data_IF_041232300294
#
_entry.id   IF_041232300294
#
_cell.length_a   1.000
_cell.length_b   1.000
_cell.length_c   1.000
_cell.angle_alpha   90.00
_cell.angle_beta   90.00
_cell.angle_gamma   90.00
#
_symmetry.space_group_name_H-M   'P 1'
#
loop_
_entity.id
_entity.type
_entity.pdbx_description
1 polymer ?
#
# COMPACT_ATOMS: atom_id res chain seq x y z
N UNK A 1 -0.27 27.45 -29.32
CA UNK A 1 -1.18 27.41 -28.53
C UNK A 1 -1.43 26.33 -27.69
N UNK A 2 -1.42 26.44 -26.36
CA UNK A 2 -1.64 24.75 -25.82
C UNK A 2 -3.23 24.47 -25.96
N UNK A 3 -2.70 23.56 -25.83
CA UNK A 3 -4.75 22.64 -25.71
C UNK A 3 -5.69 23.26 -26.79
N UNK A 4 -5.13 23.88 -27.56
CA UNK A 4 -6.00 24.45 -29.33
C UNK A 4 -6.77 23.40 -29.61
N UNK A 5 -7.45 22.27 -29.15
CA UNK A 5 -8.79 21.53 -29.80
C UNK A 5 -9.56 21.61 -28.60
N UNK A 6 -9.04 22.14 -27.61
CA UNK A 6 -9.94 22.45 -26.16
C UNK A 6 -11.73 23.15 -26.44
N UNK A 7 -12.50 23.01 -27.07
CA UNK A 7 -13.43 23.99 -27.61
C UNK A 7 -13.95 24.73 -26.44
N UNK A 8 -14.16 26.01 -26.24
CA UNK A 8 -14.58 27.11 -25.35
C UNK A 8 -16.35 26.57 -25.04
N UNK A 9 -16.90 25.77 -25.70
CA UNK A 9 -18.09 25.31 -25.01
C UNK A 9 -18.31 23.90 -24.44
N UNK A 10 -18.58 23.58 -23.43
CA UNK A 10 -18.76 22.40 -22.31
C UNK A 10 -19.13 21.15 -23.24
N UNK A 11 -18.83 20.24 -23.22
CA UNK A 11 -20.06 18.93 -23.73
C UNK A 11 -19.86 18.30 -22.78
N UNK A 12 -21.06 17.33 -22.46
CA UNK A 12 -21.13 16.35 -21.85
C UNK A 12 -21.47 15.45 -22.85
N UNK A 13 -19.99 14.54 -21.95
CA UNK A 13 -19.43 13.23 -22.60
C UNK A 13 -19.88 11.72 -21.70
N UNK A 14 -19.71 10.90 -22.03
CA UNK A 14 -20.49 9.78 -21.45
C UNK A 14 -19.35 8.63 -21.46
N UNK A 15 -18.77 8.45 -23.04
CA UNK A 15 -17.78 7.32 -22.76
C UNK A 15 -16.13 7.85 -23.00
N UNK A 16 -15.97 9.10 -23.69
CA UNK A 16 -14.96 9.46 -24.15
C UNK A 16 -14.38 10.10 -22.86
N UNK A 17 -13.50 9.80 -21.79
CA UNK A 17 -12.09 10.07 -20.97
C UNK A 17 -11.11 10.67 -21.71
N UNK A 18 -10.75 12.58 -21.45
CA UNK A 18 -9.38 12.67 -21.61
C UNK A 18 -8.85 13.72 -21.06
N UNK A 19 -7.69 13.62 -20.45
CA UNK A 19 -6.85 13.87 -19.26
C UNK A 19 -7.37 13.34 -17.68
N UNK A 20 -7.77 12.23 -17.66
CA UNK A 20 -8.33 12.01 -16.43
C UNK A 20 -7.42 12.47 -15.13
N UNK A 21 -8.74 13.17 -14.38
CA UNK A 21 -8.03 13.18 -13.14
C UNK A 21 -8.09 12.47 -11.89
N UNK A 22 -7.42 11.20 -12.40
CA UNK A 22 -7.10 9.44 -11.54
C UNK A 22 -6.47 8.94 -12.21
N UNK A 23 -5.56 7.77 -11.67
CA UNK A 23 -4.91 6.73 -12.28
C UNK A 23 -5.52 5.12 -11.56
N UNK A 24 -5.02 4.44 -12.17
CA UNK A 24 -5.47 3.56 -11.83
C UNK A 24 -4.68 2.58 -10.27
N UNK A 25 -5.75 1.56 -9.62
CA UNK A 25 -5.33 1.01 -8.82
C UNK A 25 -3.46 0.54 -8.13
N UNK A 26 -2.91 -0.58 -9.31
CA UNK A 26 -2.07 -1.02 -8.48
C UNK A 26 -0.78 0.18 -8.22
N UNK A 27 -0.66 0.99 -8.79
CA UNK A 27 -0.04 2.72 -8.21
C UNK A 27 -0.01 3.06 -6.70
N UNK A 28 -1.49 2.35 -6.43
CA UNK A 28 -1.59 3.38 -4.88
C UNK A 28 -1.27 2.03 -4.08
N UNK A 29 -1.37 0.46 -4.21
CA UNK A 29 -0.83 -0.19 -3.76
C UNK A 29 0.61 -0.79 -3.69
N UNK A 30 1.53 -0.54 -4.72
CA UNK A 30 2.62 0.00 -4.23
C UNK A 30 3.27 1.11 -3.48
N UNK A 31 2.65 1.76 -3.60
CA UNK A 31 3.12 2.93 -2.54
C UNK A 31 2.22 2.73 -0.90
N UNK A 32 1.58 2.09 -0.98
CA UNK A 32 1.41 1.85 0.32
C UNK A 32 2.36 0.23 1.19
N UNK A 33 2.65 -0.67 -0.23
CA UNK A 33 3.64 -1.39 0.22
C UNK A 33 5.07 -0.80 0.81
N UNK A 34 5.36 0.06 -0.01
CA UNK A 34 6.66 1.13 0.08
C UNK A 34 6.75 1.62 1.41
N UNK A 35 5.58 1.92 2.41
CA UNK A 35 5.57 1.78 3.55
C UNK A 35 5.36 0.85 4.89
N UNK A 36 5.81 0.30 4.36
CA UNK A 36 6.36 -1.01 4.90
C UNK A 36 7.74 -1.31 5.04
N UNK A 37 8.45 -1.56 6.39
CA UNK A 37 9.92 -1.63 6.59
C UNK A 37 10.66 -2.80 5.53
N UNK A 38 11.00 -3.06 4.93
CA UNK A 38 12.01 -3.91 4.21
C UNK A 38 11.33 -4.39 3.60
N UNK A 39 10.16 -4.41 3.06
CA UNK A 39 9.17 -4.51 2.19
C UNK A 39 9.62 -3.96 0.74
N UNK A 40 9.80 -5.17 -0.58
CA UNK A 40 9.34 -5.01 -1.75
C UNK A 40 8.04 -5.60 -2.48
N UNK A 41 7.09 -4.11 -3.00
CA UNK A 41 6.22 -4.31 -3.82
C UNK A 41 6.02 -4.85 -5.05
N UNK A 42 5.50 -6.23 -5.14
CA UNK A 42 5.51 -7.19 -6.30
C UNK A 42 4.02 -7.21 -6.74
N UNK A 43 4.02 -6.53 -8.18
CA UNK A 43 3.28 -6.47 -9.21
C UNK A 43 3.01 -7.88 -9.79
N UNK A 44 1.99 -8.39 -9.91
CA UNK A 44 1.28 -9.57 -10.21
C UNK A 44 0.96 -9.18 -11.74
N UNK A 45 1.10 -8.95 -12.88
CA UNK A 45 0.81 -8.85 -14.24
C UNK A 45 1.75 -9.38 -15.31
N UNK A 46 1.66 -8.38 -16.32
CA UNK A 46 2.51 -7.94 -17.22
C UNK A 46 3.67 -6.81 -17.00
N UNK A 47 4.42 -6.94 -16.89
CA UNK A 47 6.08 -5.93 -16.88
C UNK A 47 5.58 -4.38 -17.03
N UNK A 48 4.77 -4.62 -17.91
CA UNK A 48 4.67 -2.97 -18.51
C UNK A 48 3.95 -2.10 -17.01
N UNK A 49 3.18 -2.96 -16.36
CA UNK A 49 2.44 -2.42 -15.11
C UNK A 49 3.47 -1.26 -14.23
N UNK A 50 4.28 -2.55 -13.75
CA UNK A 50 4.99 -2.33 -12.89
C UNK A 50 5.80 -1.39 -13.53
N UNK A 51 7.08 -1.03 -14.24
CA UNK A 51 7.42 -0.14 -15.26
C UNK A 51 6.95 1.41 -15.13
N UNK A 52 5.66 1.24 -15.62
CA UNK A 52 4.71 2.80 -15.52
C UNK A 52 4.82 2.95 -13.91
N UNK A 53 3.59 2.31 -13.12
CA UNK A 53 3.98 2.55 -11.53
C UNK A 53 5.24 3.42 -11.38
N UNK A 54 6.29 2.43 -10.82
CA UNK A 54 7.64 2.71 -10.24
C UNK A 54 8.01 4.55 -11.28
N UNK A 55 7.88 4.15 -12.87
CA UNK A 55 8.09 5.74 -13.23
C UNK A 55 7.64 6.79 -12.84
N UNK A 56 6.23 6.17 -12.67
CA UNK A 56 5.57 7.33 -11.84
C UNK A 56 5.95 7.97 -10.62
N UNK A 57 5.75 6.90 -9.73
CA UNK A 57 5.87 7.39 -8.47
C UNK A 57 7.62 8.33 -8.54
N UNK A 58 8.78 7.60 -9.40
CA UNK A 58 10.10 7.98 -9.32
C UNK A 58 10.02 9.22 -9.85
N UNK A 59 9.34 9.57 -10.79
CA UNK A 59 9.08 10.97 -11.92
C UNK A 59 8.41 12.12 -10.36
N UNK A 60 7.47 12.05 -9.49
CA UNK A 60 7.01 12.69 -7.96
C UNK A 60 7.80 12.63 -6.95
N UNK A 61 9.04 11.86 -6.72
CA UNK A 61 9.27 11.73 -5.22
C UNK A 61 10.51 12.50 -5.72
N UNK A 62 11.47 11.77 -6.81
CA UNK A 62 12.76 11.65 -7.44
C UNK A 62 13.90 11.43 -6.67
N UNK A 63 12.78 10.10 -5.98
CA UNK A 63 13.26 9.13 -5.61
C UNK A 63 13.38 7.30 -6.19
N UNK A 64 14.63 6.75 -5.80
CA UNK A 64 14.08 5.15 -6.37
C UNK A 64 13.35 4.69 -5.59
N UNK A 65 12.18 3.84 -6.87
CA UNK A 65 11.24 3.26 -6.45
C UNK A 65 11.28 1.58 -6.87
N UNK A 66 11.47 1.05 -5.86
CA UNK A 66 11.56 -0.59 -5.94
C UNK A 66 10.49 -1.59 -5.98
N UNK A 67 10.00 -2.45 -7.16
CA UNK A 67 8.89 -3.49 -6.78
C UNK A 67 9.76 -4.25 -7.88
N UNK A 68 9.52 -6.13 -7.51
CA UNK A 68 9.33 -6.95 -8.53
C UNK A 68 7.77 -6.80 -9.76
N UNK A 69 7.40 -7.83 -10.38
CA UNK A 69 6.96 -8.20 -11.02
C UNK A 69 6.67 -9.79 -11.57
N UNK A 70 5.70 -9.95 -11.95
CA UNK A 70 5.47 -11.47 -12.43
C UNK A 70 5.84 -11.75 -14.22
N UNK A 71 6.06 -10.37 -14.41
CA UNK A 71 6.28 -10.58 -15.95
C UNK A 71 5.32 -10.96 -16.79
N UNK A 72 4.03 -11.62 -16.76
CA UNK A 72 3.27 -11.91 -17.67
C UNK A 72 3.57 -12.08 -19.50
N UNK A 73 3.74 -13.39 -19.84
CA UNK A 73 3.74 -13.28 -21.44
C UNK A 73 2.62 -13.93 -21.67
N UNK A 74 2.39 -13.78 -23.12
CA UNK A 74 0.96 -14.87 -24.00
C UNK A 74 0.70 -15.95 -22.87
N UNK A 75 1.55 -16.74 -22.55
CA UNK A 75 1.03 -17.80 -22.41
C UNK A 75 0.73 -18.26 -20.93
N UNK A 76 0.68 -17.04 -20.15
CA UNK A 76 0.29 -17.09 -18.68
C UNK A 76 -1.23 -16.19 -18.87
N UNK A 77 -1.70 -15.90 -19.95
CA UNK A 77 -2.72 -15.92 -20.44
C UNK A 77 -3.65 -16.67 -20.52
N UNK A 78 -3.52 -17.78 -21.37
CA UNK A 78 -3.73 -19.05 -21.43
C UNK A 78 -4.00 -19.97 -19.98
N UNK A 79 -2.99 -20.33 -19.57
CA UNK A 79 -2.43 -20.65 -18.14
C UNK A 79 -2.64 -20.29 -16.83
N UNK A 80 -2.85 -19.02 -16.97
CA UNK A 80 -2.87 -18.42 -15.13
C UNK A 80 -1.18 -18.10 -14.77
N UNK A 81 -1.29 -17.35 -14.03
CA UNK A 81 0.04 -16.84 -13.41
C UNK A 81 0.76 -16.81 -12.33
N UNK A 82 0.54 -18.93 -11.97
CA UNK A 82 0.84 -19.41 -11.03
C UNK A 82 2.60 -19.50 -11.04
N UNK A 83 3.02 -20.24 -11.89
CA UNK A 83 4.55 -20.18 -12.38
C UNK A 83 5.03 -18.88 -12.13
N UNK A 84 4.90 -17.95 -12.76
CA UNK A 84 5.18 -16.79 -12.85
C UNK A 84 5.20 -16.04 -11.05
N UNK A 85 4.15 -16.20 -10.68
CA UNK A 85 4.51 -15.88 -9.19
C UNK A 85 5.39 -16.40 -8.04
N UNK A 86 4.91 -17.86 -8.43
CA UNK A 86 5.90 -18.94 -7.28
C UNK A 86 7.14 -18.58 -7.80
N UNK A 87 8.36 -18.59 -8.99
CA UNK A 87 9.13 -18.32 -9.38
C UNK A 87 9.62 -17.06 -9.26
N UNK A 88 8.83 -16.19 -8.92
CA UNK A 88 9.00 -14.52 -8.71
C UNK A 88 9.26 -14.54 -7.11
N UNK A 89 9.00 -15.06 -6.28
CA UNK A 89 9.16 -14.94 -4.64
C UNK A 89 10.18 -15.73 -4.76
N UNK A 90 10.67 -17.00 -4.96
CA UNK A 90 11.75 -17.22 -4.65
C UNK A 90 12.90 -16.80 -5.44
N UNK A 91 13.19 -15.97 -6.35
CA UNK A 91 14.03 -15.12 -7.45
C UNK A 91 14.08 -13.94 -6.41
N UNK A 92 13.00 -12.83 -5.55
CA UNK A 92 13.03 -12.16 -5.12
C UNK A 92 14.11 -12.33 -3.62
N UNK A 93 13.17 -13.36 -2.81
CA UNK A 93 14.07 -13.39 -1.17
C UNK A 93 15.44 -14.27 -1.72
N UNK A 94 15.62 -14.89 -2.80
CA UNK A 94 17.63 -15.55 -3.13
C UNK A 94 18.36 -13.95 -3.30
N UNK A 95 17.80 -13.04 -4.04
CA UNK A 95 18.50 -12.02 -4.91
C UNK A 95 18.11 -10.54 -4.03
N UNK A 96 16.91 -10.65 -3.31
CA UNK A 96 16.91 -9.11 -2.81
C UNK A 96 16.90 -9.21 -1.60
N UNK A 97 16.12 -10.48 -0.88
CA UNK A 97 16.16 -10.90 0.50
C UNK A 97 15.26 -9.81 1.11
N UNK A 98 14.01 -9.14 0.42
CA UNK A 98 13.08 -8.15 1.68
C UNK A 98 12.79 -8.93 2.87
N UNK A 99 12.38 -8.36 3.87
CA UNK A 99 11.43 -8.88 5.05
C UNK A 99 10.18 -9.30 4.86
N UNK A 100 9.48 -8.74 3.94
CA UNK A 100 8.08 -9.21 3.43
C UNK A 100 8.11 -8.77 1.73
N UNK A 101 7.20 -9.43 1.17
CA UNK A 101 6.79 -9.09 -0.57
C UNK A 101 4.94 -8.80 -0.21
N UNK A 102 5.11 -7.62 -0.75
CA UNK A 102 3.83 -7.57 -0.51
C UNK A 102 2.50 -7.35 -2.17
N UNK A 103 2.20 -8.56 -2.46
CA UNK A 103 1.64 -8.84 -3.77
C UNK A 103 0.67 -7.78 -4.16
N UNK A 104 0.68 -7.48 -5.19
CA UNK A 104 -0.73 -6.42 -5.74
C UNK A 104 -1.17 -7.17 -7.14
N UNK A 105 -2.15 -7.00 -7.37
CA UNK A 105 -2.49 -7.61 -8.90
C UNK A 105 -2.81 -6.32 -9.86
N UNK A 106 -3.14 -6.70 -11.22
CA UNK A 106 -3.06 -5.94 -12.25
C UNK A 106 -4.53 -6.13 -13.06
N UNK A 107 -4.95 -5.44 -14.20
CA UNK A 107 -6.29 -5.68 -14.73
C UNK A 107 -6.16 -6.90 -15.46
N UNK A 108 -5.07 -7.13 -15.46
CA UNK A 108 -4.45 -8.79 -16.63
C UNK A 108 -4.86 -9.91 -15.50
N UNK A 109 -4.16 -10.27 -14.35
CA UNK A 109 -4.42 -11.18 -13.61
C UNK A 109 -5.73 -11.25 -13.02
N UNK A 110 -6.02 -9.87 -12.74
CA UNK A 110 -8.02 -10.12 -11.85
C UNK A 110 -8.94 -10.94 -13.64
N UNK A 111 -8.53 -10.02 -14.63
CA UNK A 111 -9.74 -10.94 -15.64
C UNK A 111 -9.07 -12.54 -16.16
N UNK A 112 -8.11 -12.78 -15.68
CA UNK A 112 -7.80 -14.01 -15.68
C UNK A 112 -8.07 -14.57 -14.36
N UNK A 113 -8.29 -13.96 -13.57
CA UNK A 113 -8.89 -15.31 -12.36
C UNK A 113 -7.88 -15.59 -11.86
N UNK A 114 -6.86 -14.62 -11.40
CA UNK A 114 -5.73 -15.79 -10.36
C UNK A 114 -5.75 -15.75 -9.11
N UNK A 115 -5.69 -17.06 -8.52
CA UNK A 115 -5.85 -17.35 -7.16
C UNK A 115 -4.73 -16.88 -6.68
N UNK A 116 -4.45 -15.48 -6.04
CA UNK A 116 -3.14 -15.34 -5.23
C UNK A 116 -2.75 -15.85 -3.76
N UNK A 117 -3.79 -16.33 -2.91
CA UNK A 117 -3.53 -16.98 -1.81
C UNK A 117 -3.28 -18.32 -2.02
N UNK A 118 -3.46 -18.65 -3.46
CA UNK A 118 -3.10 -20.62 -3.29
C UNK A 118 -1.94 -20.42 -4.31
N UNK A 119 -1.59 -19.47 -5.30
CA UNK A 119 -0.06 -19.52 -5.44
C UNK A 119 0.97 -18.95 -4.34
N UNK A 120 0.42 -18.23 -3.15
CA UNK A 120 1.50 -17.94 -2.20
C UNK A 120 1.42 -19.57 -1.62
N UNK A 121 0.60 -19.72 -1.36
CA UNK A 121 0.62 -21.34 -0.17
C UNK A 121 1.40 -22.28 -1.02
N UNK A 122 1.22 -22.47 -2.73
CA UNK A 122 2.48 -23.23 -3.54
C UNK A 122 3.98 -23.31 -3.17
N UNK A 123 4.09 -21.11 -3.04
CA UNK A 123 5.53 -21.48 -2.69
C UNK A 123 6.12 -21.29 -1.58
N UNK A 124 4.97 -21.72 -0.08
CA UNK A 124 5.46 -21.89 1.10
C UNK A 124 5.75 -23.81 0.88
N UNK A 125 5.15 -24.59 0.08
CA UNK A 125 4.84 -26.03 -0.05
C UNK A 125 6.20 -26.35 -0.45
N UNK A 126 7.03 -24.77 -1.61
CA UNK A 126 8.07 -25.56 -1.81
C UNK A 126 9.68 -24.41 -1.38
N UNK A 127 9.06 -24.52 0.00
CA UNK A 127 9.74 -24.07 0.81
C UNK A 127 10.78 -22.22 0.31
N UNK A 128 10.21 -21.79 -0.47
CA UNK A 128 10.70 -20.79 -1.34
C UNK A 128 10.20 -19.16 -0.63
N UNK A 129 9.42 -19.54 0.66
CA UNK A 129 9.79 -18.25 2.02
C UNK A 129 10.17 -18.72 3.11
N UNK A 130 11.60 -18.40 2.86
CA UNK A 130 12.01 -18.28 4.20
C UNK A 130 11.71 -18.17 5.56
N UNK A 131 11.96 -18.87 6.87
CA UNK A 131 11.68 -18.41 7.99
C UNK A 131 11.54 -17.18 8.04
N UNK A 132 11.16 -16.26 8.69
CA UNK A 132 10.38 -15.69 9.46
C UNK A 132 10.16 -14.19 8.12
N UNK A 133 10.44 -14.66 7.18
CA UNK A 133 10.06 -13.80 5.59
C UNK A 133 8.24 -14.08 5.39
N UNK A 134 7.77 -13.24 4.72
CA UNK A 134 6.16 -13.00 4.97
C UNK A 134 5.76 -12.14 3.20
N UNK A 135 4.76 -13.11 2.58
CA UNK A 135 4.19 -12.60 1.59
C UNK A 135 2.76 -12.32 2.35
N UNK A 136 2.31 -11.31 1.91
CA UNK A 136 0.95 -10.92 1.81
C UNK A 136 0.66 -10.25 0.18
N UNK A 137 -1.05 -10.15 0.26
CA UNK A 137 -1.49 -9.57 -0.95
C UNK A 137 -3.24 -9.08 -0.90
N UNK A 138 -3.57 -8.43 -1.74
CA UNK A 138 -4.42 -7.83 -2.54
C UNK A 138 -4.61 -7.72 -3.34
N UNK A 139 -6.10 -7.82 -3.93
CA UNK A 139 -6.95 -7.17 -4.71
C UNK A 139 -6.66 -5.94 -5.46
N UNK A 140 -6.34 -5.95 -7.06
CA UNK A 140 -5.96 -4.64 -7.24
C UNK A 140 -6.64 -3.92 -8.48
N UNK A 141 -7.76 -4.53 -9.18
CA UNK A 141 -8.16 -4.49 -10.53
C UNK A 141 -8.27 -3.35 -11.28
N UNK A 142 -7.50 -2.82 -12.01
CA UNK A 142 -7.34 -1.22 -12.34
C UNK A 142 -9.07 -0.67 -13.31
N UNK A 143 -9.82 -1.64 -13.19
CA UNK A 143 -10.67 -1.25 -14.27
C UNK A 143 -11.94 -0.48 -13.01
N UNK A 144 -11.45 -1.06 -11.82
CA UNK A 144 -12.62 -0.59 -10.59
C UNK A 144 -12.04 0.61 -9.73
N UNK A 145 -12.63 1.57 -9.18
CA UNK A 145 -11.79 2.79 -8.50
C UNK A 145 -10.67 3.71 -9.09
N UNK A 146 -9.90 3.65 -8.18
CA UNK A 146 -8.47 4.22 -8.53
C UNK A 146 -7.72 3.98 -7.86
N UNK A 147 -6.05 4.61 -7.93
CA UNK A 147 -5.23 4.63 -7.13
C UNK A 147 -5.34 4.58 -5.41
N UNK A 148 -6.31 5.52 -5.33
CA UNK A 148 -6.74 5.68 -3.97
C UNK A 148 -7.18 4.15 -3.28
N UNK A 149 -8.45 3.61 -4.03
CA UNK A 149 -8.85 2.33 -3.59
C UNK A 149 -7.62 1.17 -3.65
N UNK A 150 -6.55 1.31 -4.28
CA UNK A 150 -5.97 0.02 -4.49
C UNK A 150 -4.99 0.72 -3.17
N UNK A 151 -4.40 1.92 -2.90
CA UNK A 151 -3.91 1.79 -1.47
C UNK A 151 -5.04 1.36 -0.43
N UNK A 152 -5.83 1.04 -0.47
CA UNK A 152 -6.88 1.18 0.59
C UNK A 152 -7.08 -0.43 0.45
N UNK A 153 -6.86 -1.31 -0.32
CA UNK A 153 -7.26 -2.51 0.06
C UNK A 153 -5.61 -2.94 -0.27
N UNK A 154 -4.37 -2.56 -0.13
CA UNK A 154 -3.19 -2.74 0.18
C UNK A 154 -3.26 -2.67 2.12
N UNK A 155 -3.42 -1.03 2.52
CA UNK A 155 -3.19 -1.26 3.84
C UNK A 155 -4.48 -2.34 4.62
N UNK A 156 -5.81 -2.43 3.90
CA UNK A 156 -6.38 -3.47 4.33
C UNK A 156 -5.72 -4.99 4.67
N UNK A 157 -4.77 -5.28 3.17
CA UNK A 157 -4.28 -6.65 3.65
C UNK A 157 -3.22 -6.38 4.71
N UNK A 158 -2.41 -5.79 4.79
CA UNK A 158 -1.70 -5.77 6.28
C UNK A 158 -1.86 -5.75 7.21
N UNK A 159 -3.30 -5.43 7.67
CA UNK A 159 -3.88 -5.61 8.97
C UNK A 159 -4.80 -7.06 8.58
N UNK A 160 -5.01 -7.65 7.87
CA UNK A 160 -5.47 -8.41 7.38
C UNK A 160 -4.58 -9.71 7.72
N UNK A 161 -3.36 -9.76 7.39
CA UNK A 161 -2.28 -10.58 7.22
C UNK A 161 -1.26 -10.77 8.35
N UNK A 162 -1.10 -9.32 8.90
CA UNK A 162 -0.31 -8.99 9.67
C UNK A 162 -0.40 -9.15 10.78
N UNK A 163 -1.74 -8.33 11.20
CA UNK A 163 -2.47 -7.87 12.47
C UNK A 163 -2.60 -9.32 13.34
N UNK A 164 -2.02 -8.85 14.71
CA UNK A 164 -2.47 -10.51 15.88
C UNK A 164 -2.57 -9.36 17.32
N UNK A 165 -3.50 -10.50 17.93
CA UNK A 165 -3.93 -9.88 19.17
C UNK A 165 -3.33 -10.90 20.10
N UNK A 166 -2.68 -10.54 21.13
CA UNK A 166 -2.69 -10.78 22.24
C UNK A 166 -3.68 -11.02 23.52
N UNK A 167 -4.87 -10.59 23.05
CA UNK A 167 -5.87 -10.36 24.23
C UNK A 167 -5.81 -9.17 25.57
N UNK A 168 -4.87 -8.38 25.40
CA UNK A 168 -4.37 -7.29 26.44
C UNK A 168 -4.68 -5.84 24.98
N UNK A 169 -5.26 -4.91 25.46
CA UNK A 169 -5.55 -3.94 24.79
C UNK A 169 -4.45 -2.84 25.50
N UNK A 170 -3.23 -2.54 24.41
CA UNK A 170 -2.17 -1.39 24.75
C UNK A 170 -2.61 -0.03 24.77
N UNK A 171 -1.82 0.70 25.45
CA UNK A 171 -1.70 2.15 25.77
C UNK A 171 -1.43 2.94 24.44
N UNK A 172 -1.56 2.67 22.73
CA UNK A 172 -0.95 3.50 22.17
C UNK A 172 -2.24 2.90 21.24
N UNK A 173 -2.44 4.27 20.19
CA UNK A 173 -3.59 3.97 19.07
C UNK A 173 -2.35 3.57 17.53
N UNK A 174 -3.44 2.92 16.88
CA UNK A 174 -3.56 3.47 15.66
C UNK A 174 -3.71 4.09 14.69
N UNK A 175 -2.65 4.97 13.71
CA UNK A 175 -3.37 5.81 13.07
C UNK A 175 -3.12 5.37 11.62
N UNK A 176 -4.39 5.25 10.75
CA UNK A 176 -4.12 4.64 9.48
C UNK A 176 -4.51 5.72 8.75
N UNK A 177 -2.79 5.47 7.95
CA UNK A 177 -2.71 7.06 7.07
C UNK A 177 -3.78 6.80 5.79
N UNK A 178 -3.82 8.23 5.43
CA UNK A 178 -4.77 8.35 4.11
C UNK A 178 -3.67 8.14 3.11
N UNK A 179 -3.89 8.01 1.88
CA UNK A 179 -3.17 8.63 0.47
C UNK A 179 -2.67 9.86 0.59
N UNK A 180 -1.80 9.71 1.51
CA UNK A 180 -0.93 11.62 1.81
C UNK A 180 0.73 11.50 1.69
N UNK A 181 1.27 12.41 1.54
CA UNK A 181 2.55 12.67 1.16
C UNK A 181 3.52 11.95 2.49
N UNK A 182 4.78 11.78 2.49
CA UNK A 182 5.39 11.13 3.38
C UNK A 182 6.13 12.09 4.69
N UNK A 183 5.83 13.53 3.71
CA UNK A 183 6.07 14.70 5.06
C UNK A 183 4.66 14.79 6.05
N UNK A 184 3.58 14.59 5.62
CA UNK A 184 2.27 14.72 5.68
C UNK A 184 2.31 13.84 6.67
N UNK A 185 2.69 12.48 6.74
CA UNK A 185 2.83 10.98 7.96
C UNK A 185 3.60 11.64 8.73
N UNK A 186 4.55 12.46 8.39
CA UNK A 186 5.77 12.92 9.50
C UNK A 186 5.37 13.71 10.11
N UNK A 187 4.60 14.59 9.91
CA UNK A 187 3.52 15.54 10.42
C UNK A 187 2.78 14.72 11.29
N UNK A 188 1.64 14.11 10.95
CA UNK A 188 0.85 13.61 11.80
C UNK A 188 1.44 13.07 12.72
N UNK A 189 2.28 12.01 12.94
CA UNK A 189 3.27 11.59 14.00
C UNK A 189 3.93 12.28 14.80
N UNK A 190 4.44 13.46 14.32
CA UNK A 190 5.01 14.82 15.10
C UNK A 190 3.38 15.33 16.22
N UNK A 191 2.57 15.90 15.01
CA UNK A 191 1.52 15.89 16.49
C UNK A 191 1.13 15.07 17.39
N UNK A 192 0.73 13.60 17.21
CA UNK A 192 0.71 12.72 17.69
C UNK A 192 1.55 12.71 19.33
N UNK A 193 2.78 12.82 19.23
CA UNK A 193 3.94 12.55 19.81
C UNK A 193 4.06 14.11 20.89
N UNK A 194 3.26 15.08 20.17
CA UNK A 194 3.37 16.80 20.84
C UNK A 194 2.31 16.57 22.33
N UNK A 195 1.09 15.28 21.70
CA UNK A 195 0.06 15.14 22.65
C UNK A 195 0.52 14.15 23.40
N UNK A 196 1.69 13.40 23.91
CA UNK A 196 2.06 12.33 24.24
C UNK A 196 1.43 11.18 24.24
N UNK A 197 0.93 11.01 22.83
CA UNK A 197 0.08 9.74 22.24
C UNK A 197 0.95 8.91 21.76
N UNK A 198 1.06 7.89 22.30
CA UNK A 198 2.01 6.61 21.56
C UNK A 198 1.07 6.18 19.99
N UNK A 199 1.72 5.92 18.72
CA UNK A 199 0.89 5.60 18.06
C UNK A 199 1.86 4.66 16.83
N UNK A 200 0.84 3.93 16.12
CA UNK A 200 1.69 3.21 15.07
C UNK A 200 0.98 3.93 14.06
N UNK A 201 1.93 4.43 12.99
CA UNK A 201 1.23 4.80 11.67
C UNK A 201 1.20 3.69 10.77
N UNK A 202 0.08 3.10 10.06
CA UNK A 202 0.46 2.32 8.68
C UNK A 202 -0.24 2.89 7.62
N UNK A 203 -0.12 2.61 6.39
CA UNK A 203 1.23 2.56 6.01
C UNK A 203 2.17 3.85 6.29
N UNK A 204 3.27 3.97 6.32
CA UNK A 204 4.24 5.37 6.51
C UNK A 204 5.66 4.91 5.94
N UNK A 205 5.34 6.15 4.21
CA UNK A 205 6.30 6.39 3.68
C UNK A 205 7.49 7.38 4.31
N UNK A 206 7.40 7.62 5.42
CA UNK A 206 8.45 8.71 5.64
C UNK A 206 9.55 7.93 5.94
N UNK A 207 10.92 8.56 6.01
CA UNK A 207 12.75 7.72 5.45
C UNK A 207 12.31 6.64 4.17
N UNK A 208 11.29 6.70 3.21
CA UNK A 208 11.14 6.09 2.40
C UNK A 208 11.24 6.70 1.01
N UNK A 209 10.37 7.28 0.77
CA UNK A 209 10.06 8.12 -0.52
C UNK A 209 10.58 9.78 -0.70
N UNK A 210 11.44 9.68 1.01
CA UNK A 210 12.21 11.16 1.06
C UNK A 210 13.26 10.87 2.00
N UNK A 211 14.71 10.50 1.32
CA UNK A 211 15.50 9.85 1.95
C UNK A 211 16.68 10.56 1.76
N UNK A 212 17.61 11.38 2.28
CA UNK A 212 18.73 11.82 2.72
C UNK A 212 19.92 11.13 1.09
N UNK A 213 20.43 12.06 0.97
CA UNK A 213 22.13 11.53 -0.11
C UNK A 213 22.50 11.08 0.87
N UNK A 214 22.97 9.97 0.95
CA UNK A 214 23.90 9.61 2.11
C UNK A 214 25.59 9.25 1.13
N UNK A 215 25.42 8.73 -0.64
CA UNK A 215 26.52 7.98 -1.35
C UNK A 215 26.54 7.09 -1.23
N UNK A 216 25.38 6.33 -0.51
CA UNK A 216 25.34 4.51 -0.76
C UNK A 216 23.81 4.30 -0.86
N UNK A 217 23.48 3.55 -2.30
CA UNK A 217 22.28 3.29 -2.23
C UNK A 217 21.93 2.19 -1.29
N UNK A 218 20.14 2.54 -0.76
CA UNK A 218 20.31 1.32 0.38
C UNK A 218 18.92 0.97 -0.46
N UNK A 219 18.46 -0.21 -0.77
CA UNK A 219 17.27 -0.63 -1.50
C UNK A 219 15.68 -0.67 -0.51
N UNK A 220 16.05 -0.90 0.66
CA UNK A 220 14.95 -0.83 1.40
C UNK A 220 15.55 0.06 2.84
N UNK A 221 15.01 1.64 2.05
CA UNK A 221 15.39 2.65 3.48
C UNK A 221 14.97 2.05 4.82
N UNK A 222 15.50 2.97 5.76
CA UNK A 222 15.48 2.62 7.23
C UNK A 222 13.76 2.89 7.75
N UNK A 223 13.04 4.10 6.82
CA UNK A 223 11.76 4.46 7.13
C UNK A 223 10.42 2.70 7.08
N UNK A 224 9.44 3.22 6.73
CA UNK A 224 8.27 1.64 7.11
C UNK A 224 7.85 2.11 8.59
N UNK A 225 6.80 1.16 8.20
CA UNK A 225 6.16 0.46 9.68
C UNK A 225 6.65 -1.06 9.70
N UNK A 226 7.23 -1.29 10.75
CA UNK A 226 8.18 -2.92 10.94
C UNK A 226 6.74 -3.89 11.05
N UNK A 227 7.21 -4.87 10.26
CA UNK A 227 6.23 -5.88 10.52
C UNK A 227 5.65 -6.59 12.32
N UNK A 228 6.80 -6.26 12.80
CA UNK A 228 6.38 -6.13 14.48
C UNK A 228 5.48 -5.01 14.93
N UNK A 229 5.61 -3.97 14.49
CA UNK A 229 4.12 -2.65 14.63
C UNK A 229 2.95 -2.80 14.19
N UNK A 230 3.32 -3.58 12.72
CA UNK A 230 1.79 -4.05 12.32
C UNK A 230 1.11 -4.96 12.81
N UNK A 231 1.95 -6.38 13.81
CA UNK A 231 1.32 -7.36 14.42
C UNK A 231 0.28 -6.64 15.61
N UNK A 232 1.10 -5.27 16.17
CA UNK A 232 0.86 -5.48 17.73
C UNK A 232 -0.74 -4.03 17.17
N UNK A 233 -1.02 -3.86 15.68
CA UNK A 233 -2.43 -3.34 15.61
C UNK A 233 -3.28 -3.73 16.38
N UNK A 234 -3.52 -4.94 16.36
CA UNK A 234 -4.76 -5.89 16.75
C UNK A 234 -5.22 -5.54 18.21
N UNK A 235 -4.01 -5.24 19.01
CA UNK A 235 -4.12 -4.37 20.23
C UNK A 235 -4.07 -3.07 20.74
N UNK A 236 -4.38 -2.09 19.50
CA UNK A 236 -4.04 -0.97 19.89
C UNK A 236 -6.06 -0.18 20.34
N UNK A 237 -6.00 0.58 21.47
CA UNK A 237 -7.13 1.05 21.45
C UNK A 237 -7.71 1.46 21.06
N UNK A 238 -7.58 2.49 20.08
CA UNK A 238 -8.77 2.53 18.86
C UNK A 238 -7.67 2.52 17.56
N UNK A 239 -8.49 2.59 16.03
CA UNK A 239 -7.67 3.35 15.32
C UNK A 239 -8.45 4.33 14.67
N UNK A 240 -7.30 5.40 14.56
CA UNK A 240 -7.62 6.82 13.59
C UNK A 240 -8.10 6.71 11.99
N UNK A 241 -8.18 6.63 11.55
CA UNK A 241 -8.31 6.51 9.95
C UNK A 241 -8.69 8.00 9.34
N UNK A 242 -7.69 8.46 8.43
CA UNK A 242 -7.62 9.73 8.25
C UNK A 242 -7.74 9.33 6.68
N UNK A 243 -8.80 10.26 5.68
CA UNK A 243 -9.25 10.30 4.73
C UNK A 243 -10.49 8.75 4.85
N UNK A 244 -11.46 8.80 5.00
CA UNK A 244 -12.25 7.97 4.38
C UNK A 244 -12.05 7.23 3.47
N UNK A 245 -12.07 7.49 2.40
CA UNK A 245 -11.77 6.19 0.89
C UNK A 245 -10.26 5.60 1.22
N UNK A 246 -9.73 6.10 1.83
CA UNK A 246 -8.43 5.39 1.63
C UNK A 246 -7.85 4.59 2.84
N UNK A 247 -8.62 5.39 4.26
CA UNK A 247 -8.36 4.34 5.51
C UNK A 247 -9.53 3.78 6.13
N UNK A 248 -10.29 3.60 5.69
CA UNK A 248 -11.60 3.19 6.18
C UNK A 248 -11.79 1.80 6.33
N UNK A 249 -11.44 1.37 4.96
CA UNK A 249 -11.06 -0.45 4.98
C UNK A 249 -10.63 -0.85 6.03
N UNK A 250 -9.25 -0.57 6.06
CA UNK A 250 -8.34 -0.95 6.84
C UNK A 250 -8.79 -1.15 8.62
N UNK A 251 -8.95 0.41 9.26
CA UNK A 251 -9.66 0.28 10.51
C UNK A 251 -11.12 -0.48 10.03
N UNK A 252 -11.81 -0.46 9.53
CA UNK A 252 -13.34 -1.46 9.77
C UNK A 252 -12.39 -2.69 9.80
N UNK A 253 -11.72 -3.61 9.15
CA UNK A 253 -10.98 -5.02 8.87
C UNK A 253 -10.58 -5.14 10.60
N UNK A 254 -9.87 -3.57 11.19
CA UNK A 254 -9.72 -4.45 12.53
C UNK A 254 -10.24 -4.41 13.38
N UNK A 255 -11.40 -3.47 13.37
CA UNK A 255 -12.38 -3.35 14.32
C UNK A 255 -13.33 -4.55 14.09
N UNK A 256 -13.78 -5.09 12.81
CA UNK A 256 -14.40 -6.54 12.92
C UNK A 256 -13.27 -7.83 13.17
N UNK A 257 -12.15 -7.84 12.87
CA UNK A 257 -11.22 -9.11 13.75
C UNK A 257 -10.86 -8.79 14.74
N UNK A 258 -10.34 -7.85 15.54
CA UNK A 258 -10.23 -7.75 17.00
C UNK A 258 -10.95 -6.32 17.88
N UNK A 259 -11.81 -6.23 17.53
CA UNK A 259 -12.79 -5.27 18.36
C UNK A 259 -11.90 -3.60 18.59
N UNK A 260 -10.88 -3.61 17.80
CA UNK A 260 -9.87 -2.08 17.72
C UNK A 260 -11.17 -1.10 16.97
N UNK A 261 -12.00 -0.17 18.18
CA UNK A 261 -12.58 0.58 17.86
C UNK A 261 -12.22 1.81 16.42
N UNK A 262 -12.73 1.97 15.41
CA UNK A 262 -12.42 2.64 14.59
C UNK A 262 -13.32 3.86 14.19
N UNK A 263 -12.23 5.21 14.22
CA UNK A 263 -13.10 6.48 14.18
C UNK A 263 -12.54 6.92 12.50
N UNK A 264 -13.30 7.04 12.13
CA UNK A 264 -13.63 7.58 10.39
C UNK A 264 -13.21 9.70 10.73
N UNK A 265 -12.18 9.89 10.04
CA UNK A 265 -11.49 11.14 10.03
C UNK A 265 -11.29 11.61 9.19
N UNK A 266 -11.45 13.13 8.17
CA UNK A 266 -11.55 13.45 7.21
C UNK A 266 -9.48 13.56 7.19
N UNK A 267 -8.60 14.09 5.99
CA UNK A 267 -7.39 14.40 6.20
C UNK A 267 -7.56 15.64 6.85
N UNK A 268 -6.77 16.01 8.36
CA UNK A 268 -6.30 16.87 9.02
C UNK A 268 -5.84 17.95 8.13
N UNK A 269 -6.27 18.79 7.51
CA UNK A 269 -5.74 19.58 6.18
C UNK A 269 -7.01 20.62 7.03
N UNK A 270 -6.86 22.06 7.36
CA UNK A 270 -6.97 23.42 7.58
C UNK A 270 -7.49 23.31 8.73
N UNK A 271 -8.26 24.61 9.72
CA UNK A 271 -8.09 24.50 11.09
C UNK A 271 -9.48 23.44 11.81
N UNK A 272 -10.03 23.19 11.27
CA UNK A 272 -11.87 22.22 11.97
C UNK A 272 -11.37 20.26 11.49
N UNK A 273 -10.43 20.33 10.56
CA UNK A 273 -10.12 18.94 10.31
C UNK A 273 -8.74 18.33 11.23
N UNK A 274 -7.91 19.67 11.23
CA UNK A 274 -6.98 19.32 12.10
C UNK A 274 -7.39 19.56 13.77
N UNK A 275 -8.69 20.76 14.48
CA UNK A 275 -8.87 20.29 15.80
C UNK A 275 -9.43 18.79 16.09
N UNK A 276 -10.16 18.36 15.07
CA UNK A 276 -11.24 16.99 14.98
C UNK A 276 -9.89 16.12 15.36
N UNK A 277 -9.16 15.78 14.36
CA UNK A 277 -7.68 15.02 14.39
C UNK A 277 -7.31 15.48 16.04
N UNK A 278 -7.12 16.40 16.73
CA UNK A 278 -6.25 16.43 17.99
C UNK A 278 -7.48 16.02 18.62
N UNK A 279 -8.62 16.43 18.81
CA UNK A 279 -9.20 16.20 19.86
C UNK A 279 -9.79 14.44 19.85
N UNK A 280 -9.33 13.61 18.66
CA UNK A 280 -9.68 12.11 18.39
C UNK A 280 -8.35 12.04 19.29
N UNK A 281 -7.20 12.46 19.36
CA UNK A 281 -6.02 11.56 19.93
C UNK A 281 -6.18 11.18 21.47
#
# INVERSE_FOLDING_TARGET
MLLRHTPNEPSDREVLSVNPAKTCQPIGAMYASLGIHGCLPQSHGSQGCCAYHRSMLTRHYKEPVMAGTSSFTEGASVFGGQANLVQAINNIFSLYDPEIIAVHTTCLSETIGDDIPAFVHQAEQKGFIPEGKKVIHANTPSFAGSHVTGYANMVKAMVQYLAESTGETGEYVNIVSGFIEPADMAEVKRIAGQMGVENILLPDTSGVLNTPQTGTHEMFPAGGVTIEELKKTGDAKKSLALGTIAAAPAAQALEAKFSVTAALLDLPIGIKATDRFVSAL
#
